data_IF_629908842984
#
_entry.id   IF_629908842984
#
_cell.length_a   1.000
_cell.length_b   1.000
_cell.length_c   1.000
_cell.angle_alpha   90.00
_cell.angle_beta   90.00
_cell.angle_gamma   90.00
#
_symmetry.space_group_name_H-M   'P 1'
#
loop_
_entity.id
_entity.type
_entity.pdbx_description
1 polymer ?
#
# COMPACT_ATOMS: atom_id res chain seq x y z
N UNK A 1 15.86 16.36 0.98
CA UNK A 1 14.85 16.50 0.16
C UNK A 1 13.32 16.57 0.63
N UNK A 2 12.50 17.70 0.25
CA UNK A 2 11.45 18.45 0.26
C UNK A 2 10.40 17.87 -0.57
N UNK A 3 9.58 16.73 0.01
CA UNK A 3 8.69 16.15 -1.04
C UNK A 3 7.72 16.63 0.04
N UNK A 4 6.80 16.81 -1.31
CA UNK A 4 5.45 17.55 -0.79
C UNK A 4 4.41 16.37 -0.09
N UNK A 5 3.96 16.91 0.76
CA UNK A 5 2.83 15.81 2.08
C UNK A 5 2.10 14.98 0.86
N UNK A 6 1.49 15.38 -0.51
CA UNK A 6 0.63 14.44 -0.34
C UNK A 6 0.98 13.70 -1.67
N UNK A 7 2.67 13.85 -1.81
CA UNK A 7 2.91 12.90 -2.99
C UNK A 7 3.36 11.77 -2.50
N UNK A 8 3.39 10.84 -3.42
CA UNK A 8 3.44 9.44 -2.94
C UNK A 8 4.84 9.16 -3.15
N UNK A 9 5.64 8.23 -2.50
CA UNK A 9 7.03 7.94 -2.92
C UNK A 9 6.71 7.34 -4.47
N UNK A 10 7.77 7.61 -4.87
CA UNK A 10 8.43 7.17 -6.36
C UNK A 10 9.59 6.02 -5.90
N UNK A 11 9.56 5.31 -7.74
CA UNK A 11 10.01 4.13 -7.74
C UNK A 11 12.12 4.73 -7.17
N UNK A 12 12.14 6.27 -7.52
CA UNK A 12 13.40 6.63 -7.25
C UNK A 12 13.53 6.96 -5.49
N UNK A 13 12.69 6.97 -4.83
CA UNK A 13 12.75 6.70 -3.79
C UNK A 13 13.15 5.73 -2.89
N UNK A 14 12.29 4.85 -3.18
CA UNK A 14 12.70 3.08 -3.35
C UNK A 14 13.77 3.02 -3.33
N UNK A 15 14.77 3.09 -4.44
CA UNK A 15 15.88 2.94 -5.23
C UNK A 15 16.84 3.54 -4.39
N UNK A 16 16.72 4.62 -3.91
CA UNK A 16 17.26 5.54 -2.90
C UNK A 16 18.26 4.82 -1.66
N UNK A 17 16.55 4.62 -1.03
CA UNK A 17 16.34 3.74 0.04
C UNK A 17 17.09 2.78 0.51
N UNK A 18 17.09 1.63 -0.59
CA UNK A 18 17.29 0.20 -0.93
C UNK A 18 19.16 0.43 -1.05
N UNK A 19 19.76 1.53 -1.79
CA UNK A 19 20.69 1.37 -1.78
C UNK A 19 21.80 1.64 -0.56
N UNK A 20 21.17 2.77 0.49
CA UNK A 20 21.69 2.57 1.42
C UNK A 20 21.19 1.78 2.29
N UNK A 21 20.52 0.63 2.23
CA UNK A 21 20.15 -0.78 3.12
C UNK A 21 20.77 -1.99 2.55
N UNK A 22 21.72 -2.17 1.83
CA UNK A 22 22.52 -3.19 1.13
C UNK A 22 21.40 -4.52 0.74
N UNK A 23 20.05 -4.88 1.62
CA UNK A 23 19.18 -5.99 1.18
C UNK A 23 17.89 -5.60 1.79
N UNK A 24 16.82 -5.62 1.30
CA UNK A 24 15.50 -5.86 1.29
C UNK A 24 14.82 -7.32 1.50
N UNK A 25 13.96 -7.86 2.24
CA UNK A 25 12.90 -8.65 1.79
C UNK A 25 12.14 -8.01 1.29
N UNK A 26 12.17 -8.39 -0.16
CA UNK A 26 11.24 -8.33 -0.81
C UNK A 26 9.81 -8.43 -0.98
N UNK A 27 9.51 -9.83 -0.49
CA UNK A 27 8.12 -10.07 -0.95
C UNK A 27 7.85 -9.73 0.75
N UNK A 28 8.17 -9.68 1.66
CA UNK A 28 7.78 -9.35 2.43
C UNK A 28 7.48 -7.63 2.62
N UNK A 29 8.17 -6.96 2.21
CA UNK A 29 8.59 -5.38 2.38
C UNK A 29 7.07 -5.20 1.56
N UNK A 30 6.83 -5.88 0.13
CA UNK A 30 5.75 -5.50 -0.47
C UNK A 30 4.20 -6.11 0.05
N UNK A 31 4.31 -6.86 0.59
CA UNK A 31 2.84 -7.51 1.59
C UNK A 31 2.94 -6.63 2.74
N UNK A 32 3.40 -6.07 3.29
CA UNK A 32 3.08 -4.77 4.38
C UNK A 32 3.18 -3.50 3.65
N UNK A 33 3.90 -3.28 2.57
CA UNK A 33 3.38 -1.65 2.19
C UNK A 33 1.41 -1.77 1.52
N UNK A 34 1.29 -2.92 1.20
CA UNK A 34 0.14 -3.28 0.35
C UNK A 34 -1.14 -3.31 1.50
N UNK A 35 -0.84 -3.87 2.27
CA UNK A 35 -1.64 -4.36 4.18
C UNK A 35 -2.30 -2.76 4.17
N UNK A 36 -0.55 -1.89 4.72
CA UNK A 36 -1.03 -1.15 4.97
C UNK A 36 -1.91 0.30 4.28
N UNK A 37 -1.79 0.19 2.78
CA UNK A 37 -2.35 0.42 1.85
C UNK A 37 -4.33 0.23 2.06
N UNK A 38 -4.35 -0.98 2.12
CA UNK A 38 -5.23 -1.81 2.32
C UNK A 38 -5.95 -1.04 3.76
N UNK A 39 -5.72 -1.31 5.14
CA UNK A 39 -6.15 -0.70 5.84
C UNK A 39 -6.46 0.63 6.11
N UNK A 40 -5.32 1.35 5.45
CA UNK A 40 -5.28 2.98 5.50
C UNK A 40 -6.91 3.30 4.64
N UNK A 41 -7.07 2.63 3.50
CA UNK A 41 -8.10 3.28 3.00
C UNK A 41 -9.38 2.60 3.00
N UNK A 42 -9.46 1.53 4.29
CA UNK A 42 -10.95 0.96 4.88
C UNK A 42 -11.15 1.73 5.59
N UNK A 43 -9.87 2.65 6.44
CA UNK A 43 -10.49 3.37 7.37
C UNK A 43 -11.30 4.44 7.30
N UNK A 44 -10.15 5.05 6.23
CA UNK A 44 -10.83 6.30 5.80
C UNK A 44 -12.52 6.43 4.95
N UNK A 45 -12.53 5.29 4.68
CA UNK A 45 -14.11 5.03 3.92
C UNK A 45 -14.88 4.09 4.62
N UNK A 46 -14.63 4.33 6.33
CA UNK A 46 -15.13 3.68 6.84
C UNK A 46 -15.96 2.08 7.12
N UNK A 47 -15.05 1.60 6.26
CA UNK A 47 -15.25 0.08 6.52
C UNK A 47 -16.00 -0.05 5.23
N UNK A 48 -15.92 0.91 3.97
CA UNK A 48 -16.54 0.48 2.81
C UNK A 48 -16.03 0.01 1.92
N UNK A 49 -16.02 -1.48 1.40
CA UNK A 49 -15.24 -1.80 0.49
C UNK A 49 -15.15 -1.30 -0.82
N UNK A 50 -16.13 -1.16 -1.41
CA UNK A 50 -16.74 -0.54 -2.40
C UNK A 50 -15.60 0.76 -2.88
N UNK A 51 -15.88 1.76 -1.71
CA UNK A 51 -15.21 2.64 -1.88
C UNK A 51 -13.34 3.05 -1.52
N UNK A 52 -13.43 2.09 -0.86
CA UNK A 52 -11.91 1.67 -0.67
C UNK A 52 -10.94 1.50 -1.97
N UNK A 53 -11.99 0.41 -2.82
CA UNK A 53 -11.67 -0.69 -4.00
C UNK A 53 -11.30 0.77 -4.71
N UNK A 54 -12.04 2.33 -4.43
CA UNK A 54 -11.98 2.85 -5.85
C UNK A 54 -10.48 3.93 -5.63
N UNK A 55 -10.46 3.94 -4.31
CA UNK A 55 -9.22 4.98 -4.09
C UNK A 55 -8.17 3.49 -4.50
N UNK A 56 -8.07 2.66 -4.33
CA UNK A 56 -6.87 1.91 -4.36
C UNK A 56 -6.85 1.44 -6.20
N UNK A 57 -7.91 2.13 -6.83
CA UNK A 57 -7.86 1.80 -8.49
C UNK A 57 -8.18 0.24 -8.42
N UNK A 58 -8.77 -0.49 -7.47
CA UNK A 58 -9.00 -1.88 -7.64
C UNK A 58 -10.34 -2.36 -7.80
N UNK A 59 -10.76 -3.22 -8.34
CA UNK A 59 -11.61 -3.99 -8.68
C UNK A 59 -12.59 -4.11 -6.92
N UNK A 60 -13.57 -3.92 -6.88
CA UNK A 60 -13.74 -4.42 -5.23
C UNK A 60 -13.80 -6.11 -5.13
N UNK A 61 -13.68 -7.18 -5.81
CA UNK A 61 -13.55 -8.67 -5.52
C UNK A 61 -11.95 -8.51 -4.97
N UNK A 62 -10.91 -8.08 -6.20
CA UNK A 62 -9.67 -7.97 -5.32
C UNK A 62 -9.72 -7.36 -4.53
N UNK A 63 -10.02 -6.62 -3.76
CA UNK A 63 -9.81 -5.85 -2.79
C UNK A 63 -10.23 -6.98 -1.37
N UNK A 64 -11.17 -7.77 -1.93
CA UNK A 64 -11.97 -8.72 -1.07
C UNK A 64 -10.91 -10.06 -0.61
N UNK A 65 -10.58 -10.41 -1.97
CA UNK A 65 -9.66 -11.53 -1.61
C UNK A 65 -7.89 -11.02 -0.86
N UNK A 66 -7.86 -9.98 -1.32
CA UNK A 66 -6.43 -9.35 -0.63
C UNK A 66 -6.61 -9.24 0.84
N UNK A 67 -7.99 -8.25 1.27
CA UNK A 67 -8.01 -8.47 2.95
C UNK A 67 -8.32 -10.07 3.60
N UNK A 68 -8.86 -10.94 2.93
CA UNK A 68 -9.09 -12.27 3.07
C UNK A 68 -7.65 -13.17 3.14
N UNK A 69 -6.66 -12.78 2.36
CA UNK A 69 -5.56 -13.35 2.39
C UNK A 69 -4.79 -12.99 3.07
N UNK A 70 -4.70 -11.63 3.23
CA UNK A 70 -4.17 -11.29 4.96
C UNK A 70 -4.71 -11.02 5.89
N UNK A 71 -5.88 -11.39 5.75
CA UNK A 71 -6.32 -11.88 7.38
C UNK A 71 -6.83 -10.32 7.73
N UNK A 72 -6.71 -9.56 7.35
CA UNK A 72 -7.15 -7.76 7.62
C UNK A 72 -8.49 -8.02 7.28
#
# INVERSE_FOLDING_TARGET
IDKVDNDPPTPSDFATWFDKNNSVDLRSLLRDIEIVFIETAMDRNNGNTSEAAKDLKLLRTTLIEKIRKYGI
#
